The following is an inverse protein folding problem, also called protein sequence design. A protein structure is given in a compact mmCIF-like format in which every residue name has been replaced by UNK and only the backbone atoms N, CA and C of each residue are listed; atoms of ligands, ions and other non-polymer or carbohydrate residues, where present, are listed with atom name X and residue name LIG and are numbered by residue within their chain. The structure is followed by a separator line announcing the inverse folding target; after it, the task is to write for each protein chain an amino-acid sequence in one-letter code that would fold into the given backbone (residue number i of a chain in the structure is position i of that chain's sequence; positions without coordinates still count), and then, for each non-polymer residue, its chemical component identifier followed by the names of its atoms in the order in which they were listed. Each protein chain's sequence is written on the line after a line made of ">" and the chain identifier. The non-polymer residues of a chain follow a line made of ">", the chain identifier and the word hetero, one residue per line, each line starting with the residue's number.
data_IF_800458051267
#
_entry.id   IF_800458051267
#
_cell.length_a   1.000
_cell.length_b   1.000
_cell.length_c   1.000
_cell.angle_alpha   90.00
_cell.angle_beta   90.00
_cell.angle_gamma   90.00
#
_symmetry.space_group_name_H-M   'P 1'
#
loop_
_entity.id
_entity.type
_entity.pdbx_description
1 polymer ?
#
# COMPACT_ATOMS: atom_id res chain seq x y z
N UNK A 1 0.47 -19.96 14.25
CA UNK A 1 -0.28 -18.63 14.32
C UNK A 1 -0.07 -17.16 13.33
N UNK A 2 -0.57 -16.91 12.29
CA UNK A 2 -0.47 -15.03 11.81
C UNK A 2 -0.85 -14.55 12.53
N UNK A 3 0.53 -13.66 13.20
CA UNK A 3 0.07 -12.61 13.72
C UNK A 3 -0.68 -11.35 13.37
N UNK A 4 -1.71 -11.04 13.59
CA UNK A 4 -3.21 -9.76 13.16
C UNK A 4 -2.07 -8.88 12.42
N UNK A 5 -1.88 -8.47 10.71
CA UNK A 5 -1.74 -7.24 10.14
C UNK A 5 -3.04 -6.47 11.02
N UNK A 6 -2.11 -5.34 11.16
CA UNK A 6 -2.32 -4.25 11.65
C UNK A 6 -3.39 -3.49 11.00
N UNK A 7 -4.62 -3.38 11.97
CA UNK A 7 -5.43 -2.82 11.35
C UNK A 7 -5.63 -2.13 9.99
N UNK A 8 -6.19 -1.97 8.89
CA UNK A 8 -6.35 -1.57 7.76
C UNK A 8 -6.46 0.24 8.05
N UNK A 9 -5.65 0.87 8.08
CA UNK A 9 -5.92 2.47 8.04
C UNK A 9 -6.23 2.40 6.92
N UNK A 10 -7.74 2.84 6.73
CA UNK A 10 -8.35 2.49 5.45
C UNK A 10 -8.55 3.41 3.99
N UNK A 11 -6.54 4.58 4.58
CA UNK A 11 -5.94 4.91 3.17
C UNK A 11 -4.57 4.43 3.61
N UNK A 12 -3.95 2.95 3.89
CA UNK A 12 -3.08 2.50 3.83
C UNK A 12 -2.75 2.47 2.07
N UNK A 13 -0.88 2.64 1.82
CA UNK A 13 -0.82 2.23 0.56
C UNK A 13 -0.89 0.84 -0.13
N UNK A 14 -1.08 -0.34 0.74
CA UNK A 14 -1.82 -1.33 0.62
C UNK A 14 -2.91 -1.99 0.42
N UNK A 15 -3.86 -1.31 0.94
CA UNK A 15 -5.30 -1.23 0.90
C UNK A 15 -5.84 -0.35 -0.28
N UNK A 16 -5.38 0.78 -0.56
CA UNK A 16 -5.43 1.28 -2.47
C UNK A 16 -5.22 0.53 -3.17
N UNK A 17 -3.99 -0.45 -3.08
CA UNK A 17 -3.20 -1.34 -4.07
C UNK A 17 -4.55 -2.39 -4.26
N UNK A 18 -4.71 -2.70 -2.91
CA UNK A 18 -6.09 -4.13 -3.16
C UNK A 18 -7.08 -3.97 -3.80
N UNK A 19 -7.59 -2.18 -3.70
CA UNK A 19 -8.70 -2.22 -4.21
C UNK A 19 -8.45 -1.83 -5.52
N UNK A 20 -7.20 -1.76 -6.09
CA UNK A 20 -7.08 -1.46 -7.42
C UNK A 20 -6.68 -2.31 -8.12
N UNK A 21 -6.74 -3.59 -7.50
CA UNK A 21 -6.45 -5.10 -8.05
C UNK A 21 -4.23 -5.32 -8.12
N UNK A 22 -3.88 -4.93 -7.71
CA UNK A 22 -2.48 -4.50 -7.78
C UNK A 22 -1.98 -3.49 -8.64
N UNK A 23 -2.76 -3.05 -9.16
CA UNK A 23 -2.27 -1.58 -9.94
C UNK A 23 -1.48 -0.09 -9.34
N UNK A 24 -0.39 -0.65 -9.11
CA UNK A 24 0.42 0.22 -8.57
C UNK A 24 0.77 1.71 -9.24
N UNK A 25 0.56 2.12 -10.00
CA UNK A 25 0.44 2.89 -11.47
C UNK A 25 -1.19 3.57 -11.01
N UNK A 26 -1.85 2.64 -10.52
CA UNK A 26 -3.44 4.10 -10.52
C UNK A 26 -3.11 4.12 -8.71
N UNK A 27 -3.19 3.24 -8.29
CA UNK A 27 -2.68 3.65 -6.78
C UNK A 27 -2.02 4.87 -6.26
N UNK A 28 -0.76 5.09 -6.97
CA UNK A 28 0.03 5.99 -7.21
C UNK A 28 -0.03 7.56 -7.66
N UNK A 29 -1.19 7.29 -9.05
CA UNK A 29 -1.80 8.33 -9.57
C UNK A 29 -2.83 8.78 -8.35
N UNK A 30 -3.59 7.58 -7.38
CA UNK A 30 -4.83 8.59 -6.73
C UNK A 30 -4.18 9.27 -5.44
N UNK A 31 -3.03 8.59 -5.58
CA UNK A 31 -2.34 8.89 -3.84
C UNK A 31 -1.57 10.08 -4.60
N UNK A 32 -1.18 10.77 -5.29
CA UNK A 32 -0.84 11.64 -6.03
C UNK A 32 1.35 11.68 -6.04
N UNK A 33 1.24 10.32 -5.75
CA UNK A 33 2.65 9.94 -5.31
C UNK A 33 3.58 9.26 -6.30
N UNK A 34 4.76 9.34 -7.05
CA UNK A 34 5.64 8.23 -7.50
C UNK A 34 5.30 7.12 -6.92
N UNK A 35 5.65 6.45 -8.13
CA UNK A 35 5.60 4.43 -8.30
C UNK A 35 6.37 4.03 -7.27
N UNK A 36 7.88 5.06 -7.34
CA UNK A 36 9.02 4.36 -6.34
C UNK A 36 8.83 4.78 -4.71
N UNK A 37 8.17 5.84 -4.72
CA UNK A 37 7.48 6.51 -3.15
C UNK A 37 6.81 5.12 -2.44
N UNK A 38 5.30 4.98 -3.70
CA UNK A 38 4.41 3.70 -3.46
C UNK A 38 5.39 2.69 -2.57
N UNK A 39 5.79 2.42 -3.34
CA UNK A 39 7.14 1.13 -3.29
C UNK A 39 7.50 1.27 -2.24
N UNK A 40 8.39 2.56 -1.59
CA UNK A 40 9.42 2.51 -0.64
C UNK A 40 8.11 2.40 0.82
N UNK A 41 7.07 2.86 0.88
CA UNK A 41 5.72 2.98 2.15
C UNK A 41 5.11 1.43 1.89
N UNK A 42 4.98 0.76 0.45
CA UNK A 42 4.84 -0.80 1.02
C UNK A 42 5.91 -1.33 1.30
N UNK A 43 6.80 -1.45 1.36
CA UNK A 43 8.59 -2.09 1.57
C UNK A 43 8.67 -1.88 3.54
N UNK A 44 7.89 -0.58 3.63
CA UNK A 44 9.06 -0.16 4.95
C UNK A 44 6.88 -0.95 6.03
N UNK A 45 5.80 -0.56 5.39
CA UNK A 45 4.66 -1.01 5.90
C UNK A 45 4.46 -2.97 6.34
N UNK A 46 5.37 -3.53 5.18
CA UNK A 46 5.18 -5.50 5.37
C UNK A 46 6.74 -5.79 5.64
N UNK A 47 7.43 -4.69 6.39
CA UNK A 47 8.83 -4.96 7.08
C UNK A 47 9.43 -4.94 8.18
N UNK A 48 8.49 -4.54 8.95
CA UNK A 48 8.47 -4.91 10.94
C UNK A 48 7.64 -5.75 11.37
#
# INVERSE_FOLDING_TARGET
>A
PPRRAGRPAADSASAVLARFGGRRDAAAEYLGISRTTLWRKLKAEGGA
#
